data_IF_331590707971
#
_entry.id   IF_331590707971
#
_cell.length_a   1.000
_cell.length_b   1.000
_cell.length_c   1.000
_cell.angle_alpha   90.00
_cell.angle_beta   90.00
_cell.angle_gamma   90.00
#
_symmetry.space_group_name_H-M   'P 1'
#
loop_
_entity.id
_entity.type
_entity.pdbx_description
1 polymer ?
#
# COMPACT_ATOMS: atom_id res chain seq x y z
N UNK A 1 -70.40 36.50 15.67
CA UNK A 1 -69.73 37.19 16.94
C UNK A 1 -68.28 37.70 15.93
N UNK A 2 -67.42 38.58 16.21
CA UNK A 2 -66.44 39.53 15.71
C UNK A 2 -65.51 38.75 16.01
N UNK A 3 -64.01 38.50 14.82
CA UNK A 3 -62.74 37.78 14.97
C UNK A 3 -62.39 38.01 16.86
N UNK A 4 -61.75 39.58 17.18
CA UNK A 4 -61.24 39.68 18.15
C UNK A 4 -61.81 39.30 19.60
N UNK A 5 -63.47 39.49 19.75
CA UNK A 5 -63.89 38.89 20.57
C UNK A 5 -63.63 37.30 20.85
N UNK A 6 -63.48 36.79 19.68
CA UNK A 6 -63.22 35.21 20.36
C UNK A 6 -61.89 34.51 20.31
N UNK A 7 -60.44 35.66 19.90
CA UNK A 7 -59.20 35.64 20.39
C UNK A 7 -58.87 36.07 21.71
N UNK A 8 -59.76 36.67 22.71
CA UNK A 8 -59.91 36.77 24.11
C UNK A 8 -61.14 36.18 24.68
N UNK A 9 -61.34 34.96 24.50
CA UNK A 9 -62.81 34.38 24.99
C UNK A 9 -61.61 33.25 25.85
N UNK A 10 -62.73 32.89 27.05
CA UNK A 10 -61.92 31.52 27.62
C UNK A 10 -62.21 30.72 27.14
N UNK A 11 -62.59 30.10 25.90
CA UNK A 11 -62.79 29.24 24.99
C UNK A 11 -61.75 29.17 23.85
N UNK A 12 -61.03 29.94 23.04
CA UNK A 12 -60.13 30.04 22.86
C UNK A 12 -58.46 29.82 23.20
N UNK A 13 -58.31 30.39 24.71
CA UNK A 13 -57.59 29.75 25.59
C UNK A 13 -57.74 28.24 25.91
N UNK A 14 -58.47 28.02 26.06
CA UNK A 14 -58.81 26.55 26.64
C UNK A 14 -58.55 25.52 25.21
N UNK A 15 -59.28 26.23 24.12
CA UNK A 15 -58.61 24.78 22.86
C UNK A 15 -56.97 25.60 22.69
N UNK A 16 -56.63 26.60 22.89
CA UNK A 16 -54.97 26.80 22.57
C UNK A 16 -54.13 25.49 23.54
N UNK A 17 -54.81 25.78 25.10
CA UNK A 17 -54.25 24.66 25.60
C UNK A 17 -54.32 23.47 25.45
N UNK A 18 -55.70 22.99 25.08
CA UNK A 18 -55.84 21.99 24.85
C UNK A 18 -54.48 21.23 23.70
N UNK A 19 -54.90 22.44 22.45
CA UNK A 19 -54.05 21.85 21.13
C UNK A 19 -52.52 21.78 21.99
N UNK A 20 -52.02 22.77 22.39
CA UNK A 20 -50.77 22.25 23.02
C UNK A 20 -50.48 21.25 23.89
N UNK A 21 -51.48 20.99 24.80
CA UNK A 21 -51.37 19.10 25.35
C UNK A 21 -51.49 18.17 24.73
N UNK A 22 -52.24 18.54 23.48
CA UNK A 22 -52.25 16.92 22.19
C UNK A 22 -50.87 17.11 21.32
N UNK A 23 -49.87 18.39 21.47
CA UNK A 23 -48.68 18.69 20.67
C UNK A 23 -47.67 17.81 21.73
N UNK A 24 -48.09 18.24 23.25
CA UNK A 24 -46.85 18.00 24.02
C UNK A 24 -46.63 16.44 24.50
N UNK A 25 -48.95 15.96 23.87
CA UNK A 25 -48.03 13.94 24.25
C UNK A 25 -48.02 13.67 23.01
N UNK A 26 -48.30 14.06 21.79
CA UNK A 26 -47.60 13.76 20.60
C UNK A 26 -45.84 13.69 20.34
N UNK A 27 -45.49 14.63 21.00
CA UNK A 27 -44.06 15.28 20.94
C UNK A 27 -43.32 13.59 21.91
N UNK A 28 -44.31 13.82 23.04
CA UNK A 28 -43.69 12.60 24.19
C UNK A 28 -43.79 11.06 23.49
N UNK A 29 -44.72 10.88 22.85
CA UNK A 29 -45.22 9.79 22.35
C UNK A 29 -43.80 9.38 21.35
N UNK A 30 -43.82 10.34 20.36
CA UNK A 30 -43.01 10.15 19.70
C UNK A 30 -41.54 10.24 20.05
N UNK A 31 -40.67 10.49 21.07
CA UNK A 31 -40.08 10.45 21.28
C UNK A 31 -39.52 8.91 22.32
N UNK A 32 -40.66 8.86 23.01
CA UNK A 32 -40.62 7.21 23.77
C UNK A 32 -40.40 6.23 22.56
N UNK A 33 -41.01 6.58 21.01
CA UNK A 33 -41.32 5.59 20.23
C UNK A 33 -39.64 5.58 19.64
N UNK A 34 -39.17 6.45 19.46
CA UNK A 34 -38.10 6.62 19.08
C UNK A 34 -36.66 6.21 20.02
N UNK A 35 -36.74 5.90 21.48
CA UNK A 35 -36.00 5.24 22.03
C UNK A 35 -35.87 4.14 22.54
N UNK A 36 -37.50 3.54 21.84
CA UNK A 36 -37.38 2.02 21.70
C UNK A 36 -36.85 1.41 20.70
N UNK A 37 -37.39 1.85 19.24
CA UNK A 37 -36.96 1.75 18.01
C UNK A 37 -35.18 1.83 17.45
N UNK A 38 -34.74 3.00 18.10
CA UNK A 38 -33.53 3.35 17.72
C UNK A 38 -32.34 3.11 18.37
N UNK A 39 -32.64 2.22 19.65
CA UNK A 39 -31.50 1.78 20.79
C UNK A 39 -30.65 2.95 21.28
N UNK A 40 -31.22 4.30 21.51
CA UNK A 40 -30.09 5.23 21.21
C UNK A 40 -29.67 5.20 22.67
N UNK A 41 -28.83 5.64 22.96
CA UNK A 41 -27.11 5.24 24.04
C UNK A 41 -27.08 4.35 24.59
N UNK A 42 -26.90 2.80 23.33
CA UNK A 42 -26.25 1.44 23.87
C UNK A 42 -24.63 1.67 22.69
N UNK A 43 -23.63 2.42 23.13
CA UNK A 43 -22.46 2.17 22.65
C UNK A 43 -21.55 1.25 23.00
N UNK A 44 -20.85 0.88 22.22
CA UNK A 44 -19.47 0.13 22.57
C UNK A 44 -18.33 0.88 21.94
N UNK A 45 -17.96 0.88 22.65
CA UNK A 45 -15.79 1.18 22.28
C UNK A 45 -15.62 0.23 21.29
N UNK A 46 -14.96 0.69 20.60
CA UNK A 46 -13.73 -0.70 18.98
C UNK A 46 -12.91 -0.79 19.87
N UNK A 47 -12.47 -2.19 20.51
CA UNK A 47 -11.31 -2.14 20.82
C UNK A 47 -9.54 -2.20 19.96
N UNK A 48 -9.23 -2.03 20.50
CA UNK A 48 -7.67 -2.04 19.68
C UNK A 48 -7.54 -3.24 19.33
N UNK A 49 -7.34 -3.92 18.15
CA UNK A 49 -7.35 -5.38 17.44
C UNK A 49 -5.93 -5.35 16.44
N UNK A 50 -5.17 -4.35 16.36
CA UNK A 50 -3.86 -4.05 16.12
C UNK A 50 -2.73 -5.17 16.41
N UNK A 51 -2.39 -6.13 15.78
CA UNK A 51 -0.89 -6.94 15.76
C UNK A 51 -1.57 -8.18 16.55
N UNK A 52 -3.05 -8.26 16.59
CA UNK A 52 -3.54 -9.37 17.19
C UNK A 52 -3.70 -10.51 15.75
N UNK A 53 -4.20 -11.87 16.04
CA UNK A 53 -4.71 -12.74 15.50
C UNK A 53 -5.97 -13.12 14.79
N UNK A 54 -7.04 -13.37 13.86
CA UNK A 54 -7.90 -13.85 13.49
C UNK A 54 -8.44 -14.18 14.72
N UNK A 55 -7.99 -15.08 14.94
CA UNK A 55 -8.82 -16.34 16.23
C UNK A 55 -8.60 -14.98 17.72
N UNK A 56 -7.73 -14.09 17.74
CA UNK A 56 -7.81 -13.19 18.92
C UNK A 56 -8.67 -12.02 19.04
N UNK A 57 -8.62 -11.62 17.74
CA UNK A 57 -9.81 -10.56 17.35
C UNK A 57 -11.37 -11.26 17.27
N UNK A 58 -11.69 -12.33 17.05
CA UNK A 58 -13.24 -13.55 17.22
C UNK A 58 -13.08 -12.91 19.01
N UNK A 59 -12.10 -13.84 19.51
CA UNK A 59 -12.52 -13.83 20.91
C UNK A 59 -12.71 -13.16 21.49
N UNK A 60 -12.16 -11.68 21.13
CA UNK A 60 -12.50 -10.04 22.07
C UNK A 60 -13.38 -9.54 21.12
N UNK A 61 -14.47 -9.95 20.31
CA UNK A 61 -15.44 -9.16 19.31
C UNK A 61 -16.74 -9.64 20.31
N UNK A 62 -16.27 -11.49 19.94
CA UNK A 62 -17.65 -11.79 20.45
C UNK A 62 -18.13 -11.56 21.90
N UNK A 63 -17.10 -11.16 22.80
CA UNK A 63 -17.25 -10.41 24.69
C UNK A 63 -17.89 -8.95 24.22
N UNK A 64 -17.93 -8.27 22.97
CA UNK A 64 -18.59 -7.09 23.05
C UNK A 64 -19.94 -7.29 22.18
N UNK A 65 -20.47 -8.48 21.73
CA UNK A 65 -21.43 -8.77 20.61
C UNK A 65 -21.27 -7.82 19.13
N UNK A 66 -19.93 -7.72 19.05
CA UNK A 66 -19.08 -7.12 17.92
C UNK A 66 -18.69 -8.09 16.92
N UNK A 67 -19.41 -8.33 15.18
CA UNK A 67 -18.80 -8.77 14.55
C UNK A 67 -17.08 -8.40 13.81
N UNK A 68 -16.57 -9.49 12.95
CA UNK A 68 -15.54 -8.69 12.44
C UNK A 68 -15.81 -9.29 10.57
N UNK A 69 -15.55 -8.47 9.69
CA UNK A 69 -14.99 -8.85 8.22
C UNK A 69 -13.73 -8.88 8.35
N UNK A 70 -13.16 -9.89 7.24
CA UNK A 70 -11.81 -9.95 6.92
C UNK A 70 -12.07 -8.87 5.54
N UNK A 71 -11.15 -8.40 5.07
CA UNK A 71 -11.66 -7.84 3.40
C UNK A 71 -10.69 -8.21 2.84
N UNK A 72 -9.03 -8.23 3.42
CA UNK A 72 -7.73 -8.93 2.75
C UNK A 72 -6.97 -8.46 3.23
N UNK A 73 -5.42 -9.20 2.68
CA UNK A 73 -4.40 -8.83 3.54
C UNK A 73 -3.57 -7.61 2.68
N UNK A 74 -2.68 -6.74 3.49
CA UNK A 74 -1.86 -5.74 2.81
C UNK A 74 -0.34 -6.50 2.40
N UNK A 75 0.24 -5.79 1.97
CA UNK A 75 1.76 -5.73 1.64
C UNK A 75 2.34 -5.99 2.81
N UNK A 76 3.23 -6.65 2.96
CA UNK A 76 3.69 -7.42 4.69
C UNK A 76 4.85 -6.37 5.07
N UNK A 77 4.45 -6.11 6.39
CA UNK A 77 5.04 -5.01 7.05
C UNK A 77 5.83 -5.83 7.99
N UNK A 78 6.62 -5.58 8.06
CA UNK A 78 7.39 -6.31 9.23
C UNK A 78 7.70 -6.07 10.93
N UNK A 79 6.52 -4.68 10.92
CA UNK A 79 6.13 -4.55 12.45
C UNK A 79 5.37 -5.00 12.94
N UNK A 80 4.33 -5.71 11.93
CA UNK A 80 3.71 -6.52 12.09
C UNK A 80 3.53 -7.78 11.94
N UNK A 81 3.28 -8.84 13.43
CA UNK A 81 3.00 -10.42 12.86
C UNK A 81 2.32 -10.81 11.43
N UNK A 82 2.70 -12.24 11.29
CA UNK A 82 2.17 -12.94 10.09
C UNK A 82 0.76 -12.39 10.45
N UNK A 83 -0.41 -12.66 9.70
CA UNK A 83 -1.64 -12.96 9.91
C UNK A 83 -2.28 -12.14 10.59
N UNK A 84 -1.36 -10.91 11.41
CA UNK A 84 -1.81 -10.32 11.99
C UNK A 84 -2.49 -9.12 11.52
N UNK A 85 -4.02 -8.67 12.10
CA UNK A 85 -4.58 -7.27 11.75
C UNK A 85 -3.30 -6.10 11.90
N UNK A 86 -3.51 -5.13 10.92
CA UNK A 86 -2.73 -4.49 10.13
C UNK A 86 -3.68 -3.04 9.87
N UNK A 87 -5.03 -3.04 9.87
CA UNK A 87 -5.71 -2.14 9.66
C UNK A 87 -7.23 -2.41 10.36
N UNK A 88 -7.74 -1.46 10.67
CA UNK A 88 -9.45 -1.44 10.92
C UNK A 88 -10.19 -0.70 10.89
N UNK A 89 -11.63 -1.15 10.71
CA UNK A 89 -12.22 0.53 10.75
C UNK A 89 -13.87 -0.47 10.94
N UNK A 90 -14.30 0.36 12.26
CA UNK A 90 -13.76 1.85 12.62
C UNK A 90 -12.38 1.64 13.76
N UNK A 91 -11.70 2.82 13.74
CA UNK A 91 -10.43 3.12 14.51
C UNK A 91 -10.74 2.71 16.19
N UNK A 92 -9.99 2.22 16.35
CA UNK A 92 -10.19 1.49 18.17
C UNK A 92 -10.25 3.50 18.86
N UNK A 93 -11.24 2.86 20.02
CA UNK A 93 -12.32 4.09 20.66
C UNK A 93 -13.20 4.72 20.26
N UNK A 94 -13.69 4.32 18.62
CA UNK A 94 -14.86 4.81 17.91
C UNK A 94 -16.33 4.23 18.51
N UNK A 95 -17.12 4.56 18.70
CA UNK A 95 -18.06 4.36 19.36
C UNK A 95 -18.89 3.87 18.51
N UNK A 96 -19.98 2.60 18.86
CA UNK A 96 -20.85 2.02 17.63
C UNK A 96 -21.58 0.78 18.17
N UNK A 97 -23.36 0.76 17.37
CA UNK A 97 -23.80 -0.18 17.86
C UNK A 97 -23.43 -1.54 18.08
N UNK A 98 -24.33 -2.04 18.59
CA UNK A 98 -24.38 -3.38 19.23
C UNK A 98 -24.73 -4.23 17.72
N UNK A 99 -23.91 -5.19 17.47
CA UNK A 99 -23.98 -6.15 15.85
C UNK A 99 -23.00 -5.04 14.61
N UNK A 100 -22.50 -4.48 14.95
CA UNK A 100 -21.66 -3.44 14.09
C UNK A 100 -20.26 -4.63 13.74
N UNK A 101 -20.28 -4.72 12.12
CA UNK A 101 -19.06 -5.25 11.56
C UNK A 101 -18.13 -4.35 11.74
N UNK A 102 -16.72 -4.83 11.96
CA UNK A 102 -15.77 -4.14 12.06
C UNK A 102 -15.01 -4.91 10.63
N UNK A 103 -14.62 -4.01 9.99
CA UNK A 103 -13.87 -4.33 9.14
C UNK A 103 -12.17 -4.35 9.39
N UNK A 104 -11.35 -5.64 9.11
CA UNK A 104 -10.20 -5.73 9.24
C UNK A 104 -9.29 -6.08 8.07
N UNK A 105 -8.30 -5.73 7.64
CA UNK A 105 -7.02 -6.27 6.80
C UNK A 105 -5.87 -6.82 7.70
N UNK A 106 -5.18 -7.87 7.32
CA UNK A 106 -4.82 -8.62 7.70
C UNK A 106 -3.10 -8.45 7.19
N UNK A 107 -2.07 -8.81 8.01
CA UNK A 107 -0.83 -8.42 7.57
C UNK A 107 -0.37 -10.18 6.47
N UNK A 108 0.21 -9.82 5.26
CA UNK A 108 0.52 -10.66 4.67
C UNK A 108 1.67 -11.73 5.22
N UNK A 109 1.83 -13.14 4.91
CA UNK A 109 2.85 -13.96 5.60
C UNK A 109 4.29 -13.63 5.50
N UNK A 110 4.70 -13.11 3.97
CA UNK A 110 5.40 -12.32 3.58
C UNK A 110 5.69 -11.28 2.42
N UNK A 111 6.89 -10.75 2.12
CA UNK A 111 7.01 -10.07 1.13
C UNK A 111 6.74 -10.71 -0.22
N UNK A 112 5.30 -9.94 -0.82
CA UNK A 112 5.37 -10.40 -2.38
C UNK A 112 6.32 -10.56 -3.54
N UNK A 113 6.66 -11.14 -4.18
CA UNK A 113 7.62 -11.20 -5.47
C UNK A 113 7.54 -10.44 -6.72
N UNK A 114 8.14 -9.90 -7.22
CA UNK A 114 8.90 -8.77 -8.66
C UNK A 114 9.12 -9.57 -9.37
N UNK A 115 9.05 -9.37 -10.68
CA UNK A 115 9.98 -9.94 -11.80
C UNK A 115 10.80 -8.59 -12.18
N UNK A 116 11.88 -8.91 -11.97
CA UNK A 116 13.16 -7.93 -12.58
C UNK A 116 12.93 -7.24 -13.91
N UNK A 117 12.88 -5.75 -14.08
CA UNK A 117 12.96 -5.27 -15.18
C UNK A 117 13.94 -5.45 -15.91
N UNK A 118 14.21 -4.97 -17.56
CA UNK A 118 15.20 -4.96 -18.14
C UNK A 118 15.70 -3.53 -17.45
N UNK A 119 16.82 -3.50 -17.20
CA UNK A 119 17.67 -2.56 -16.73
C UNK A 119 19.09 -2.62 -17.27
N UNK A 120 19.54 -3.49 -18.00
CA UNK A 120 20.71 -3.86 -18.60
C UNK A 120 20.68 -2.84 -19.40
N UNK A 121 21.98 -2.43 -19.64
CA UNK A 121 22.84 -0.85 -20.10
C UNK A 121 21.81 0.23 -20.12
N UNK A 122 20.79 0.18 -19.27
CA UNK A 122 20.26 1.40 -18.54
C UNK A 122 20.95 2.38 -18.06
N UNK A 123 21.21 3.45 -17.58
CA UNK A 123 21.90 4.24 -16.99
C UNK A 123 21.49 4.41 -15.36
N UNK A 124 22.46 4.48 -14.28
CA UNK A 124 22.09 4.62 -12.84
C UNK A 124 20.99 5.25 -12.57
N UNK A 125 21.08 6.45 -13.05
CA UNK A 125 19.90 7.36 -12.66
C UNK A 125 18.54 7.14 -13.41
N UNK A 126 17.91 6.17 -14.22
CA UNK A 126 17.03 5.24 -14.72
C UNK A 126 16.73 3.99 -13.93
N UNK A 127 17.82 3.56 -13.91
CA UNK A 127 17.57 2.24 -12.90
C UNK A 127 17.06 2.52 -11.38
N UNK A 128 17.69 3.41 -10.66
CA UNK A 128 17.09 3.01 -9.32
C UNK A 128 15.73 3.67 -9.21
N UNK A 129 15.24 4.33 -9.54
CA UNK A 129 13.79 5.23 -10.00
C UNK A 129 12.89 3.72 -10.10
N UNK A 130 13.05 2.95 -11.40
CA UNK A 130 12.44 1.55 -11.20
C UNK A 130 12.53 0.99 -10.79
N UNK A 131 13.62 0.26 -10.03
CA UNK A 131 14.23 -0.56 -8.61
C UNK A 131 12.88 -0.25 -7.70
N UNK A 132 12.84 1.16 -7.54
CA UNK A 132 12.05 1.85 -6.04
C UNK A 132 10.79 1.75 -6.46
N UNK A 133 10.22 2.13 -8.17
CA UNK A 133 8.64 1.64 -8.41
C UNK A 133 8.40 0.29 -8.22
N UNK A 134 9.14 -0.74 -8.36
CA UNK A 134 8.78 -1.94 -8.17
C UNK A 134 8.95 -2.52 -6.43
N UNK A 135 8.80 -1.42 -5.83
CA UNK A 135 9.22 -2.20 -4.30
C UNK A 135 10.68 -2.35 -3.89
N UNK A 136 11.59 -2.79 -5.02
CA UNK A 136 12.78 -3.13 -4.75
C UNK A 136 14.04 -1.99 -4.03
N UNK A 137 14.76 -2.40 -3.63
CA UNK A 137 15.93 -1.43 -3.42
C UNK A 137 17.28 -1.45 -3.47
N UNK A 138 17.68 -0.53 -3.77
CA UNK A 138 19.30 -0.37 -4.23
C UNK A 138 20.07 -0.56 -3.34
N UNK A 139 20.75 -1.59 -4.08
CA UNK A 139 21.98 -2.21 -2.90
C UNK A 139 23.66 -1.71 -2.92
N UNK A 140 24.67 -2.32 -2.77
CA UNK A 140 25.66 -1.88 -3.15
C UNK A 140 26.04 -1.69 -4.50
N UNK A 141 26.83 -0.69 -4.75
CA UNK A 141 26.99 -0.08 -6.07
C UNK A 141 28.90 -0.62 -6.44
N UNK A 142 29.43 -1.42 -7.56
CA UNK A 142 30.43 -1.87 -7.72
C UNK A 142 30.52 -1.15 -9.66
N UNK A 143 32.23 -0.92 -9.61
CA UNK A 143 32.13 0.02 -10.55
C UNK A 143 33.70 -1.11 -11.33
N UNK A 144 33.11 -0.90 -12.81
CA UNK A 144 34.08 -2.15 -13.51
C UNK A 144 34.57 -1.45 -14.57
N UNK A 145 35.70 -1.28 -15.23
CA UNK A 145 35.91 -1.13 -16.66
C UNK A 145 35.27 -1.06 -17.74
N UNK A 146 34.64 -0.33 -18.00
CA UNK A 146 33.62 0.10 -19.18
C UNK A 146 33.38 1.18 -19.87
N UNK A 147 33.53 1.45 -20.85
CA UNK A 147 33.18 2.60 -21.76
C UNK A 147 31.68 3.41 -21.63
N UNK A 148 30.88 3.00 -21.33
CA UNK A 148 29.16 3.29 -20.51
C UNK A 148 29.89 4.17 -18.86
N UNK A 149 29.81 4.64 -19.10
CA UNK A 149 29.92 5.35 -17.34
C UNK A 149 28.58 5.84 -17.03
N UNK A 150 28.50 4.87 -15.64
CA UNK A 150 27.00 5.00 -14.68
C UNK A 150 26.49 3.94 -15.39
N UNK A 151 26.78 2.89 -16.33
CA UNK A 151 26.17 2.14 -17.35
C UNK A 151 25.60 1.21 -16.32
N UNK A 152 24.37 0.32 -16.04
CA UNK A 152 23.64 -1.20 -15.39
C UNK A 152 24.53 -1.76 -16.39
N UNK A 153 26.05 -2.89 -15.80
CA UNK A 153 26.09 -4.19 -16.50
C UNK A 153 25.87 -5.29 -16.27
N UNK A 154 25.34 -5.52 -14.71
CA UNK A 154 25.13 -6.26 -14.12
C UNK A 154 24.08 -6.23 -12.97
N UNK A 155 23.31 -7.20 -12.48
CA UNK A 155 22.49 -6.68 -11.54
C UNK A 155 22.23 -8.04 -10.49
N UNK A 156 22.77 -7.82 -8.89
CA UNK A 156 23.23 -9.08 -8.42
C UNK A 156 22.11 -9.13 -7.01
N UNK A 157 21.76 -10.22 -6.59
CA UNK A 157 21.34 -10.54 -5.43
C UNK A 157 21.92 -11.07 -4.83
N UNK A 158 22.57 -11.41 -3.21
CA UNK A 158 22.76 -12.10 -2.58
C UNK A 158 24.33 -12.77 -3.12
N UNK A 159 25.12 -11.90 -3.95
CA UNK A 159 26.10 -12.83 -4.95
C UNK A 159 25.80 -13.30 -6.34
N UNK A 160 24.57 -13.36 -6.59
CA UNK A 160 23.69 -14.54 -7.67
C UNK A 160 23.60 -13.38 -8.57
N UNK A 161 24.05 -13.65 -9.55
CA UNK A 161 23.32 -12.75 -11.17
C UNK A 161 22.02 -12.86 -11.30
N UNK A 162 21.23 -11.96 -11.19
CA UNK A 162 20.16 -11.93 -11.90
C UNK A 162 20.14 -11.57 -13.27
N UNK A 163 19.01 -12.09 -13.76
CA UNK A 163 18.48 -11.67 -15.02
C UNK A 163 17.16 -11.26 -15.58
N UNK A 164 16.66 -10.95 -16.42
CA UNK A 164 15.45 -10.39 -16.83
C UNK A 164 14.45 -11.03 -16.70
N UNK A 165 13.06 -10.92 -16.13
CA UNK A 165 12.31 -11.52 -15.75
C UNK A 165 12.23 -12.57 -14.85
N UNK A 166 13.53 -12.61 -13.44
CA UNK A 166 13.67 -13.48 -12.42
C UNK A 166 12.46 -13.01 -11.66
N UNK A 167 12.12 -13.75 -10.88
CA UNK A 167 10.83 -13.10 -9.53
C UNK A 167 12.42 -13.45 -8.48
N UNK A 168 11.93 -12.01 -7.36
CA UNK A 168 12.61 -11.39 -6.38
C UNK A 168 11.20 -10.91 -5.44
N UNK A 169 11.88 -11.11 -4.16
CA UNK A 169 11.14 -10.78 -3.58
C UNK A 169 10.60 -9.48 -3.33
N UNK A 170 10.06 -8.22 -3.13
CA UNK A 170 9.57 -6.83 -2.61
C UNK A 170 10.59 -6.82 -1.18
N UNK A 171 11.34 -5.45 -1.06
CA UNK A 171 12.37 -4.88 -0.11
C UNK A 171 13.33 -5.57 -0.34
N UNK A 172 13.57 -6.28 -1.23
CA UNK A 172 14.94 -7.41 -1.74
C UNK A 172 16.25 -6.39 -2.15
N UNK A 173 17.66 -5.74 -1.64
CA UNK A 173 18.81 -5.40 -1.88
C UNK A 173 18.86 -5.55 -3.33
N UNK A 174 19.30 -4.42 -4.40
CA UNK A 174 19.61 -5.19 -5.48
C UNK A 174 20.65 -4.37 -6.00
N UNK A 175 21.69 -5.38 -5.59
CA UNK A 175 23.59 -4.33 -5.86
C UNK A 175 23.82 -4.54 -7.28
N UNK A 176 24.30 -3.40 -7.73
CA UNK A 176 24.58 -2.82 -9.52
C UNK A 176 25.69 -2.92 -9.38
N UNK A 177 26.47 -3.29 -10.46
CA UNK A 177 27.84 -3.21 -11.41
C UNK A 177 27.51 -2.41 -12.31
N UNK A 178 27.99 -1.08 -12.64
CA UNK A 178 28.39 -0.46 -13.18
C UNK A 178 29.62 -0.18 -14.14
N UNK A 179 29.08 0.38 -15.36
CA UNK A 179 30.70 0.92 -15.60
C UNK A 179 31.38 2.53 -15.31
N UNK A 180 33.07 2.34 -15.31
CA UNK A 180 33.54 3.17 -14.85
C UNK A 180 33.69 4.88 -16.03
N UNK A 181 33.38 4.48 -17.04
CA UNK A 181 33.95 5.28 -18.23
C UNK A 181 35.49 5.02 -18.49
N UNK A 182 36.32 4.23 -18.34
CA UNK A 182 37.52 4.44 -18.41
C UNK A 182 38.08 3.02 -19.44
N UNK A 183 37.37 2.53 -20.07
CA UNK A 183 37.47 1.70 -21.33
C UNK A 183 37.78 2.80 -22.69
N UNK A 184 38.91 2.02 -23.16
CA UNK A 184 39.14 3.16 -24.62
C UNK A 184 38.69 2.20 -25.48
N UNK A 185 37.94 2.40 -26.73
CA UNK A 185 37.79 1.53 -28.36
C UNK A 185 39.44 1.07 -28.43
N UNK A 186 39.78 0.14 -28.57
CA UNK A 186 40.82 -0.83 -28.77
C UNK A 186 40.32 -0.81 -30.29
N UNK A 187 40.81 -0.02 -31.67
CA UNK A 187 40.44 -0.50 -32.83
C UNK A 187 41.70 -1.60 -33.64
N UNK A 188 41.04 -2.91 -33.58
CA UNK A 188 41.79 -3.84 -34.08
C UNK A 188 42.12 -3.84 -35.79
N UNK A 189 42.03 -2.68 -35.93
CA UNK A 189 42.04 -2.76 -38.08
C UNK A 189 43.66 -2.11 -37.98
N UNK A 190 43.90 -1.81 -36.61
CA UNK A 190 45.48 -1.32 -37.33
C UNK A 190 46.63 -2.34 -37.12
N UNK A 191 46.08 -3.90 -36.90
CA UNK A 191 47.07 -4.76 -36.19
C UNK A 191 47.34 -5.62 -38.00
N UNK A 192 46.25 -5.39 -38.93
CA UNK A 192 46.84 -5.69 -40.43
C UNK A 192 47.96 -5.26 -41.19
N UNK A 193 48.28 -3.98 -40.87
CA UNK A 193 48.57 -3.18 -42.63
C UNK A 193 50.69 -2.98 -42.23
N UNK A 194 51.03 -3.40 -41.18
CA UNK A 194 52.59 -3.80 -40.74
C UNK A 194 53.22 -5.28 -41.04
N UNK A 195 53.23 -6.03 -42.13
CA UNK A 195 53.71 -7.54 -42.76
C UNK A 195 54.27 -6.44 -43.68
N UNK A 196 55.34 -6.62 -43.95
CA UNK A 196 56.56 -5.99 -44.59
C UNK A 196 56.20 -6.67 -45.82
N UNK A 197 56.54 -5.89 -47.36
CA UNK A 197 56.79 -6.63 -48.83
C UNK A 197 58.13 -7.57 -48.68
N UNK A 198 57.98 -8.44 -49.24
CA UNK A 198 59.38 -9.65 -49.71
C UNK A 198 59.95 -8.88 -51.04
N UNK A 199 61.10 -8.26 -50.76
CA UNK A 199 61.93 -8.17 -51.93
C UNK A 199 61.36 -8.85 -53.12
N UNK A 200 60.92 -9.24 -54.04
CA UNK A 200 61.61 -10.32 -55.32
C UNK A 200 62.53 -9.84 -56.05
N UNK A 201 64.00 -10.83 -55.51
CA UNK A 201 64.87 -10.84 -56.37
C UNK A 201 64.67 -11.67 -57.68
N UNK A 202 64.47 -11.69 -59.21
CA UNK A 202 64.37 -12.11 -60.00
C UNK A 202 65.79 -13.18 -60.60
N UNK A 203 65.61 -14.39 -59.80
CA UNK A 203 66.39 -15.47 -60.63
C UNK A 203 66.91 -15.48 -61.80
N UNK A 204 68.08 -15.89 -62.43
CA UNK A 204 68.39 -16.05 -63.68
C UNK A 204 67.99 -17.51 -64.56
N UNK A 205 68.05 -17.80 -65.10
CA UNK A 205 67.88 -18.97 -65.67
C UNK A 205 67.46 -19.23 -67.35
N UNK A 206 67.97 -18.77 -68.38
CA UNK A 206 67.97 -19.72 -69.91
C UNK A 206 67.37 -17.95 -70.95
#
# INVERSE_FOLDING_TARGET
MSLRKYLTSRVFFLQVLSAAAIVAVLVYLFMHWLTFTTDHGHEIAVPNLARLTEEQVEEKLDELDLDYVLLDSVDYRSEFPKYSVVEQDPLPGTKVKVGRKIYIKINSSGFSSVKIPDLIEKTYREAVPTLKALGLEPGTITYIPNLGKDMVLEMRLKGRNLKVGDRVLKASKIDLVLGDGKASYVDDSQAADSTAVPEETPKDEQ
#
